data_IF_853823347687
#
_entry.id   IF_853823347687
#
_cell.length_a   1.000
_cell.length_b   1.000
_cell.length_c   1.000
_cell.angle_alpha   90.00
_cell.angle_beta   90.00
_cell.angle_gamma   90.00
#
_symmetry.space_group_name_H-M   'P 1'
#
loop_
_entity.id
_entity.type
_entity.pdbx_description
1 polymer ?
#
# COMPACT_ATOMS: atom_id res chain seq x y z
N UNK A 1 -16.06 50.05 -23.97
CA UNK A 1 -15.77 48.81 -24.25
C UNK A 1 -16.47 48.12 -23.12
N UNK A 2 -17.98 47.50 -23.01
CA UNK A 2 -17.74 46.95 -21.72
C UNK A 2 -17.33 45.16 -22.16
N UNK A 3 -16.06 44.91 -20.95
CA UNK A 3 -15.83 43.12 -21.25
C UNK A 3 -16.91 42.47 -20.59
N UNK A 4 -17.49 41.85 -21.48
CA UNK A 4 -18.36 40.48 -21.56
C UNK A 4 -17.09 39.76 -20.73
N UNK A 5 -17.41 39.18 -19.46
CA UNK A 5 -17.03 38.48 -18.56
C UNK A 5 -17.49 37.04 -18.58
N UNK A 6 -17.44 35.97 -19.47
CA UNK A 6 -17.80 34.56 -19.71
C UNK A 6 -18.43 34.36 -18.23
N UNK A 7 -19.36 34.80 -17.60
CA UNK A 7 -19.98 34.01 -16.17
C UNK A 7 -20.06 32.56 -16.08
N UNK A 8 -20.38 31.99 -17.41
CA UNK A 8 -20.62 30.41 -16.89
C UNK A 8 -18.98 30.05 -16.64
N UNK A 9 -18.03 30.36 -17.21
CA UNK A 9 -16.77 30.11 -16.51
C UNK A 9 -16.43 29.75 -15.09
N UNK A 10 -16.87 31.24 -14.25
CA UNK A 10 -16.87 31.54 -13.38
C UNK A 10 -17.65 30.64 -11.72
N UNK A 11 -19.04 30.65 -12.90
CA UNK A 11 -20.10 29.93 -11.97
C UNK A 11 -19.24 28.10 -12.05
N UNK A 12 -19.19 28.00 -12.96
CA UNK A 12 -18.72 26.47 -13.11
C UNK A 12 -16.92 26.38 -11.89
N UNK A 13 -16.18 27.09 -12.29
CA UNK A 13 -15.36 27.35 -10.82
C UNK A 13 -15.77 27.21 -9.85
N UNK A 14 -16.72 28.13 -9.51
CA UNK A 14 -17.28 28.31 -7.93
C UNK A 14 -17.90 26.72 -7.58
N UNK A 15 -18.32 26.37 -8.42
CA UNK A 15 -18.81 24.90 -8.07
C UNK A 15 -17.80 23.86 -7.51
N UNK A 16 -17.25 23.73 -8.51
CA UNK A 16 -15.92 22.91 -8.43
C UNK A 16 -14.96 23.04 -7.09
N UNK A 17 -14.97 24.62 -6.47
CA UNK A 17 -13.98 24.79 -5.48
C UNK A 17 -14.52 24.72 -4.16
N UNK A 18 -15.83 24.31 -4.14
CA UNK A 18 -16.62 24.11 -2.86
C UNK A 18 -15.62 23.09 -2.00
N UNK A 19 -15.49 23.23 -0.83
CA UNK A 19 -14.71 22.57 0.30
C UNK A 19 -15.32 21.03 0.35
N UNK A 20 -17.01 21.34 -0.08
CA UNK A 20 -17.42 20.13 0.18
C UNK A 20 -17.42 19.17 -0.86
N UNK A 21 -17.28 19.25 -1.76
CA UNK A 21 -16.88 18.82 -2.89
C UNK A 21 -15.75 18.34 -3.45
N UNK A 22 -14.44 19.24 -2.84
CA UNK A 22 -12.93 18.67 -2.54
C UNK A 22 -12.77 17.61 -1.97
N UNK A 23 -13.56 17.81 -0.19
CA UNK A 23 -13.24 16.82 0.63
C UNK A 23 -13.79 15.30 0.22
N UNK A 24 -14.74 15.48 -0.43
CA UNK A 24 -15.36 14.37 -1.05
C UNK A 24 -14.39 13.87 -1.80
N UNK A 25 -14.39 14.37 -3.34
CA UNK A 25 -13.61 13.62 -4.20
C UNK A 25 -12.09 12.91 -3.39
N UNK A 26 -11.10 14.11 -2.38
CA UNK A 26 -10.44 13.67 -1.63
C UNK A 26 -10.46 12.24 -0.99
N UNK A 27 -11.64 12.02 -0.63
CA UNK A 27 -11.53 11.27 0.84
C UNK A 27 -11.66 9.86 -0.10
N UNK A 28 -12.49 9.92 -1.70
CA UNK A 28 -12.59 8.52 -2.35
C UNK A 28 -11.11 8.22 -3.06
N UNK A 29 -10.50 9.75 -3.55
CA UNK A 29 -8.98 9.22 -4.35
C UNK A 29 -8.08 8.81 -3.13
N UNK A 30 -8.40 8.85 -1.79
CA UNK A 30 -7.31 7.99 -1.09
C UNK A 30 -8.05 6.50 -0.98
N UNK A 31 -9.50 6.32 -0.93
CA UNK A 31 -10.06 4.99 -0.85
C UNK A 31 -9.51 4.06 -2.07
N UNK A 32 -9.19 4.84 -3.66
CA UNK A 32 -8.93 4.45 -4.61
C UNK A 32 -7.18 3.47 -4.04
N UNK A 33 -6.65 4.53 -4.46
CA UNK A 33 -4.99 3.94 -3.77
C UNK A 33 -4.42 3.33 -2.16
N UNK A 34 -5.96 3.37 -1.51
CA UNK A 34 -5.57 2.27 -0.34
C UNK A 34 -6.15 0.76 -0.70
N UNK A 35 -7.02 0.52 -1.91
CA UNK A 35 -7.34 -0.47 -2.88
C UNK A 35 -6.58 -1.06 -3.44
N UNK A 36 -6.26 -0.12 -4.58
CA UNK A 36 -5.17 -0.29 -5.54
C UNK A 36 -3.78 -1.13 -4.81
N UNK A 37 -3.36 -0.46 -3.63
CA UNK A 37 -2.25 -1.01 -2.95
C UNK A 37 -3.00 -2.27 -1.97
N UNK A 38 -4.12 -2.34 -1.67
CA UNK A 38 -4.43 -3.97 -0.88
C UNK A 38 -4.58 -4.94 -2.24
N UNK A 39 -5.01 -4.36 -3.60
CA UNK A 39 -4.66 -5.44 -4.54
C UNK A 39 -3.64 -6.21 -4.63
N UNK A 40 -2.70 -5.48 -4.54
CA UNK A 40 -1.25 -5.80 -5.05
C UNK A 40 -1.16 -7.01 -4.11
N UNK A 41 -1.33 -7.48 -3.02
CA UNK A 41 -1.25 -8.48 -2.29
C UNK A 41 -1.80 -9.64 -2.81
N UNK A 42 -3.40 -9.39 -3.90
CA UNK A 42 -4.38 -10.62 -4.15
C UNK A 42 -3.19 -10.63 -5.39
N UNK A 43 -2.94 -9.92 -6.27
CA UNK A 43 -1.93 -10.16 -7.63
C UNK A 43 -0.29 -10.37 -7.77
N UNK A 44 0.18 -10.20 -6.17
CA UNK A 44 1.66 -10.88 -6.04
C UNK A 44 2.80 -9.88 -6.90
N UNK A 45 2.17 -8.75 -7.35
CA UNK A 45 2.80 -7.47 -8.34
C UNK A 45 2.68 -6.45 -8.10
N UNK A 46 3.77 -5.00 -8.70
CA UNK A 46 3.75 -3.99 -8.41
C UNK A 46 3.35 -4.30 -10.29
N UNK A 47 2.46 -2.95 -10.29
CA UNK A 47 2.01 -2.16 -11.57
C UNK A 47 2.55 -0.90 -11.96
N UNK A 48 3.12 -0.62 -12.51
CA UNK A 48 4.00 1.11 -12.77
C UNK A 48 3.57 1.20 -13.93
N UNK A 49 4.45 1.45 -15.09
CA UNK A 49 4.22 1.56 -16.24
C UNK A 49 4.00 -0.30 -17.07
N UNK A 50 4.79 -1.28 -16.45
CA UNK A 50 4.55 -2.35 -16.44
C UNK A 50 4.62 -3.18 -15.38
N UNK A 51 4.48 -4.41 -15.68
CA UNK A 51 3.99 -5.47 -14.80
C UNK A 51 5.35 -6.05 -14.14
N UNK A 52 5.18 -5.71 -12.62
CA UNK A 52 6.42 -5.88 -11.96
C UNK A 52 6.30 -7.42 -11.11
N UNK A 53 6.41 -8.68 -11.22
CA UNK A 53 5.76 -9.65 -10.16
C UNK A 53 6.79 -9.71 -9.19
N UNK A 54 6.21 -10.06 -7.97
CA UNK A 54 6.84 -10.30 -6.41
C UNK A 54 7.57 -11.34 -6.62
N UNK A 55 8.84 -11.17 -5.96
CA UNK A 55 9.84 -12.61 -5.97
C UNK A 55 9.41 -13.88 -5.23
N UNK A 56 9.65 -14.91 -5.99
CA UNK A 56 8.32 -15.89 -4.42
C UNK A 56 9.26 -16.30 -3.80
N UNK A 57 9.00 -16.84 -2.93
CA UNK A 57 9.28 -17.58 -1.37
C UNK A 57 10.32 -18.46 -1.80
N UNK A 58 12.16 -18.33 -1.03
CA UNK A 58 12.59 -19.38 -1.33
C UNK A 58 12.09 -20.98 -1.18
N UNK A 59 11.15 -20.92 -0.03
CA UNK A 59 10.87 -22.14 0.32
C UNK A 59 9.52 -22.50 0.16
N UNK A 60 8.45 -23.24 -0.50
CA UNK A 60 7.42 -22.96 -0.35
C UNK A 60 6.47 -23.47 0.86
N UNK A 61 5.15 -22.66 0.90
CA UNK A 61 4.39 -22.78 1.77
C UNK A 61 3.29 -22.70 1.65
N UNK A 62 2.43 -23.42 2.35
CA UNK A 62 0.81 -22.90 2.26
C UNK A 62 0.62 -21.49 2.51
N UNK A 63 -0.52 -20.77 1.33
CA UNK A 63 -0.72 -19.72 1.87
C UNK A 63 -0.34 -18.48 0.73
N UNK A 64 -0.55 -17.05 0.49
CA UNK A 64 -0.10 -16.28 -0.12
C UNK A 64 1.09 -15.35 0.04
N UNK A 65 2.15 -14.80 -0.36
CA UNK A 65 3.22 -14.23 0.14
C UNK A 65 2.55 -12.66 0.56
N UNK A 66 3.43 -12.70 2.05
CA UNK A 66 2.81 -11.52 2.89
C UNK A 66 1.59 -11.38 3.56
N UNK A 67 0.49 -12.46 3.03
CA UNK A 67 -0.53 -12.94 3.45
C UNK A 67 -0.91 -13.95 4.54
N UNK A 68 -0.35 -14.20 5.87
CA UNK A 68 -0.03 -15.22 6.48
C UNK A 68 -1.20 -14.77 7.62
N UNK A 69 -1.19 -13.08 8.46
CA UNK A 69 -2.19 -13.19 9.10
C UNK A 69 -2.95 -11.94 8.58
N UNK A 70 -2.21 -11.47 7.01
CA UNK A 70 -3.04 -10.39 6.57
C UNK A 70 -2.90 -9.19 7.58
N UNK A 71 -1.76 -9.00 8.30
CA UNK A 71 -2.00 -7.85 9.25
C UNK A 71 -1.40 -6.59 8.29
N UNK A 72 -0.17 -7.18 7.68
CA UNK A 72 0.10 -5.78 6.92
C UNK A 72 -1.01 -5.43 6.03
N UNK A 73 -1.41 -6.10 4.66
CA UNK A 73 -2.22 -5.96 3.98
C UNK A 73 -3.34 -4.99 4.93
N UNK A 74 -3.96 -5.28 5.96
CA UNK A 74 -5.15 -4.92 6.84
C UNK A 74 -4.77 -3.31 7.49
N UNK A 75 -3.12 -3.13 7.60
CA UNK A 75 -2.72 -1.93 8.08
C UNK A 75 -2.62 -0.91 7.00
N UNK A 76 -2.98 -0.62 5.96
CA UNK A 76 -2.58 -0.34 4.89
C UNK A 76 -4.35 0.61 5.17
N UNK A 77 -3.79 2.10 5.04
CA UNK A 77 -5.26 3.02 5.53
C UNK A 77 -4.65 4.50 4.73
N UNK A 78 -5.85 5.51 4.48
CA UNK A 78 -5.46 6.47 4.62
C UNK A 78 -5.06 7.37 6.15
N UNK A 79 -4.60 7.97 6.42
CA UNK A 79 -3.45 8.67 7.40
C UNK A 79 -3.84 10.19 7.84
N UNK A 80 -4.19 11.04 6.45
CA UNK A 80 -4.86 11.98 6.74
C UNK A 80 -5.11 12.35 5.22
N UNK A 81 -6.06 13.54 4.99
CA UNK A 81 -6.30 14.23 4.04
C UNK A 81 -7.04 15.54 4.47
N UNK A 82 -6.66 16.66 3.61
CA UNK A 82 -6.88 18.24 3.04
C UNK A 82 -7.83 18.23 2.30
N UNK A 83 -7.98 19.23 1.36
CA UNK A 83 -9.14 19.40 0.53
C UNK A 83 -8.65 19.26 -0.83
N UNK A 84 -6.78 19.06 -0.98
CA UNK A 84 -5.72 18.74 -2.08
C UNK A 84 -5.00 17.60 -1.87
N UNK A 85 -4.62 17.17 -0.38
CA UNK A 85 -3.93 16.17 -0.48
C UNK A 85 -4.68 14.97 0.28
N UNK A 86 -4.32 13.69 0.05
CA UNK A 86 -4.17 12.68 0.78
C UNK A 86 -3.11 11.63 1.30
N UNK A 87 -2.83 11.32 2.55
CA UNK A 87 -1.75 10.37 2.83
C UNK A 87 -2.50 9.18 2.98
N UNK A 88 -1.43 7.99 2.80
CA UNK A 88 -1.98 6.97 2.78
C UNK A 88 -0.20 5.99 3.13
N UNK A 89 -0.82 5.29 4.24
CA UNK A 89 0.57 4.85 4.63
C UNK A 89 -0.14 3.34 5.66
N UNK A 90 0.90 2.82 6.38
CA UNK A 90 0.67 1.78 7.20
C UNK A 90 1.55 1.94 8.56
N UNK A 91 1.00 1.15 9.51
CA UNK A 91 1.20 1.51 11.19
C UNK A 91 2.56 0.78 11.16
N UNK A 92 3.01 -0.39 10.40
CA UNK A 92 3.71 -1.73 10.53
C UNK A 92 5.09 -1.16 10.45
N UNK A 93 6.12 -1.37 11.59
CA UNK A 93 7.74 -1.14 11.25
C UNK A 93 8.14 -1.84 9.94
N UNK A 94 7.68 -3.08 10.18
CA UNK A 94 8.11 -4.08 8.91
C UNK A 94 7.58 -4.02 7.79
N UNK A 95 6.88 -3.09 7.69
CA UNK A 95 6.26 -2.05 5.94
C UNK A 95 7.54 -2.14 5.09
N UNK A 96 7.95 -1.38 5.55
CA UNK A 96 8.70 -0.21 4.52
C UNK A 96 10.14 -1.51 3.91
N UNK A 97 10.65 -2.08 4.48
CA UNK A 97 11.85 -3.23 4.56
C UNK A 97 11.06 -4.44 3.34
N UNK A 98 9.81 -4.51 3.66
CA UNK A 98 9.21 -5.49 2.17
C UNK A 98 8.41 -4.81 0.73
N UNK A 99 8.51 -3.04 1.48
CA UNK A 99 8.15 -2.54 -0.09
C UNK A 99 9.22 -2.10 -0.72
N UNK A 100 10.59 -1.85 -0.06
CA UNK A 100 11.33 -1.15 -1.02
C UNK A 100 12.26 -2.52 -0.93
N UNK A 101 12.65 -3.64 -0.17
CA UNK A 101 13.45 -4.34 -0.01
C UNK A 101 14.65 -4.18 0.90
N UNK A 102 15.97 -4.60 0.77
CA UNK A 102 17.15 -4.21 1.65
C UNK A 102 17.42 -5.47 2.21
N UNK A 103 18.67 -5.49 2.72
CA UNK A 103 19.76 -5.98 3.47
C UNK A 103 19.61 -5.83 5.09
N UNK A 104 19.06 -6.69 6.04
CA UNK A 104 19.25 -6.53 7.56
C UNK A 104 20.63 -6.81 7.71
N UNK A 105 21.80 -6.48 8.29
CA UNK A 105 22.50 -6.71 8.91
C UNK A 105 22.35 -6.40 10.23
N UNK A 106 22.17 -7.32 11.47
CA UNK A 106 22.25 -6.76 13.24
C UNK A 106 22.70 -8.30 13.59
N UNK A 107 23.53 -7.64 14.97
CA UNK A 107 23.44 -9.29 16.01
C UNK A 107 21.97 -9.01 16.58
N UNK A 108 21.40 -10.70 16.67
CA UNK A 108 19.64 -10.98 17.30
C UNK A 108 20.39 -11.98 18.57
N UNK A 109 19.84 -11.91 19.62
CA UNK A 109 19.57 -12.10 20.64
C UNK A 109 18.65 -13.68 20.65
N UNK A 110 19.49 -14.65 21.28
CA UNK A 110 18.39 -16.15 20.96
C UNK A 110 18.29 -16.74 22.26
N UNK A 111 16.73 -16.61 22.74
CA UNK A 111 16.49 -17.12 24.42
C UNK A 111 16.98 -18.24 23.99
N UNK A 112 16.84 -18.96 24.84
CA UNK A 112 17.14 -20.91 25.58
C UNK A 112 15.61 -21.24 25.00
N UNK A 113 15.72 -22.27 24.23
CA UNK A 113 14.52 -22.98 23.55
C UNK A 113 14.96 -24.32 23.25
N UNK A 114 13.82 -25.36 23.13
CA UNK A 114 14.08 -26.38 22.90
C UNK A 114 13.46 -26.61 21.57
N UNK A 115 14.08 -27.85 20.60
CA UNK A 115 14.43 -27.80 19.14
C UNK A 115 14.05 -29.29 18.90
N UNK A 116 13.53 -29.59 17.94
CA UNK A 116 13.81 -31.31 17.41
C UNK A 116 14.93 -31.29 16.61
N UNK A 117 16.02 -32.29 17.10
CA UNK A 117 16.97 -32.66 15.62
C UNK A 117 16.45 -34.00 15.44
N UNK A 118 16.82 -34.32 13.61
CA UNK A 118 16.85 -35.30 13.45
C UNK A 118 18.21 -36.08 14.31
N UNK A 119 17.34 -37.50 14.98
CA UNK A 119 18.70 -38.31 15.04
C UNK A 119 18.51 -39.61 14.40
N UNK A 120 19.06 -39.50 12.87
CA UNK A 120 19.34 -40.79 12.24
C UNK A 120 18.36 -41.37 11.90
N UNK A 121 18.20 -42.91 11.69
CA UNK A 121 17.56 -43.26 11.58
C UNK A 121 15.54 -43.89 12.96
N UNK A 122 16.05 -43.51 13.84
CA UNK A 122 15.21 -43.48 15.48
C UNK A 122 14.22 -42.28 15.55
N UNK A 123 14.30 -41.60 14.58
CA UNK A 123 13.81 -40.27 14.70
C UNK A 123 13.82 -39.29 15.68
N UNK A 124 13.03 -38.27 15.78
CA UNK A 124 13.47 -36.97 16.45
C UNK A 124 13.81 -36.63 17.79
N UNK A 125 15.23 -35.80 17.95
CA UNK A 125 15.27 -36.19 19.59
C UNK A 125 15.08 -34.52 19.58
N UNK A 126 14.36 -34.59 20.78
CA UNK A 126 14.73 -33.15 21.40
C UNK A 126 15.95 -32.32 22.27
N UNK A 127 16.58 -31.41 21.45
CA UNK A 127 17.32 -30.80 22.05
C UNK A 127 17.45 -29.80 22.99
N UNK A 128 18.10 -29.65 24.19
CA UNK A 128 17.86 -28.20 24.65
C UNK A 128 18.70 -27.17 24.00
N UNK A 129 18.61 -25.99 23.07
CA UNK A 129 19.69 -24.82 22.90
C UNK A 129 19.86 -23.93 23.78
N UNK A 130 21.35 -23.60 23.88
CA UNK A 130 21.47 -22.49 25.15
C UNK A 130 21.13 -20.93 24.49
N UNK A 131 21.19 -19.95 25.16
CA UNK A 131 21.01 -18.42 24.45
C UNK A 131 21.65 -18.20 24.16
N UNK A 132 21.92 -17.66 23.15
CA UNK A 132 23.37 -16.94 22.29
C UNK A 132 22.86 -15.54 21.14
N UNK A 133 23.88 -15.11 20.75
CA UNK A 133 23.75 -14.27 19.56
C UNK A 133 23.99 -14.59 18.26
N UNK A 134 23.18 -14.54 17.53
CA UNK A 134 24.16 -14.66 16.39
C UNK A 134 23.92 -13.66 15.42
N UNK A 135 24.69 -13.30 14.46
CA UNK A 135 24.71 -12.60 13.23
C UNK A 135 23.71 -13.03 12.56
N UNK A 136 23.07 -12.06 11.89
CA UNK A 136 21.79 -11.78 11.09
C UNK A 136 22.13 -11.08 10.03
N UNK A 137 22.45 -11.82 8.73
CA UNK A 137 22.55 -10.90 7.75
C UNK A 137 21.58 -11.85 6.40
N UNK A 138 20.50 -11.26 6.32
CA UNK A 138 19.11 -11.24 5.70
C UNK A 138 18.99 -10.27 4.34
N UNK A 139 19.11 -10.97 2.97
CA UNK A 139 18.73 -10.25 1.83
C UNK A 139 17.04 -10.02 2.15
N UNK A 140 15.85 -9.30 1.75
CA UNK A 140 14.96 -8.93 1.90
C UNK A 140 14.58 -8.72 -0.07
N UNK A 141 14.27 -9.61 0.02
CA UNK A 141 13.37 -9.30 -1.95
C UNK A 141 12.14 -8.15 -1.33
N UNK A 142 12.60 -7.01 -2.68
CA UNK A 142 11.38 -6.27 -2.93
C UNK A 142 9.98 -6.75 -3.61
N UNK A 143 8.89 -6.30 -2.56
CA UNK A 143 7.91 -6.68 -2.99
C UNK A 143 6.82 -5.19 -2.80
N UNK A 144 6.74 -4.26 -3.72
CA UNK A 144 6.19 -3.16 -3.61
C UNK A 144 4.98 -3.42 -3.54
N UNK A 145 4.17 -2.30 -2.54
CA UNK A 145 2.40 -1.61 -2.74
C UNK A 145 2.15 -0.84 -2.24
N UNK A 146 3.10 0.11 -1.84
CA UNK A 146 3.05 0.90 -1.59
C UNK A 146 3.71 1.98 -2.54
N UNK A 147 4.00 3.25 -3.52
CA UNK A 147 4.65 4.10 -4.10
C UNK A 147 3.84 5.05 -5.14
N UNK A 148 4.71 5.32 -6.38
CA UNK A 148 3.98 6.06 -7.30
C UNK A 148 3.97 4.81 -8.39
N UNK A 149 2.98 5.00 -9.14
CA UNK A 149 2.17 4.21 -10.37
C UNK A 149 1.46 4.65 -11.48
N UNK A 150 1.76 4.71 -12.51
CA UNK A 150 1.38 5.08 -13.70
C UNK A 150 0.16 4.57 -13.74
N UNK A 151 -0.25 3.45 -13.45
CA UNK A 151 -1.72 2.79 -13.53
C UNK A 151 -2.69 3.48 -12.48
N UNK A 152 -2.02 3.55 -10.55
CA UNK A 152 -2.89 4.17 -10.30
C UNK A 152 -3.19 5.76 -10.66
N UNK A 153 -2.26 7.00 -10.98
CA UNK A 153 -2.36 8.09 -11.60
C UNK A 153 -3.32 8.07 -12.47
N UNK A 154 -3.12 7.07 -13.81
CA UNK A 154 -4.55 6.93 -14.72
C UNK A 154 -6.33 6.53 -13.73
N UNK A 155 -6.05 5.85 -12.42
CA UNK A 155 -7.26 6.16 -11.83
C UNK A 155 -7.82 6.96 -11.75
N UNK A 156 -7.15 7.35 -10.75
CA UNK A 156 -7.36 8.57 -10.07
C UNK A 156 -7.81 10.12 -10.81
N UNK A 157 -6.67 10.30 -12.15
CA UNK A 157 -7.53 11.41 -13.16
C UNK A 157 -8.83 10.83 -14.00
N UNK A 158 -9.40 9.65 -14.24
CA UNK A 158 -10.35 9.19 -14.46
C UNK A 158 -11.34 9.47 -13.54
N UNK A 159 -11.00 9.34 -12.68
CA UNK A 159 -12.15 9.00 -11.45
C UNK A 159 -12.15 10.89 -11.12
N UNK A 160 -11.13 11.56 -11.19
CA UNK A 160 -11.43 13.08 -10.65
C UNK A 160 -12.67 13.90 -11.96
N UNK A 161 -11.95 13.35 -12.94
CA UNK A 161 -12.66 13.81 -14.42
C UNK A 161 -14.14 13.57 -14.47
N UNK A 162 -14.45 12.40 -13.98
CA UNK A 162 -15.84 12.10 -13.81
C UNK A 162 -16.35 12.83 -12.93
N UNK A 163 -15.91 12.79 -11.75
CA UNK A 163 -16.26 13.54 -10.71
C UNK A 163 -16.51 15.31 -10.87
N UNK A 164 -15.82 15.90 -11.79
CA UNK A 164 -15.28 17.28 -12.08
C UNK A 164 -17.10 17.41 -12.75
N UNK A 165 -16.86 16.69 -13.79
CA UNK A 165 -17.90 16.87 -14.94
C UNK A 165 -19.57 16.29 -14.53
N UNK A 166 -19.36 15.98 -13.58
CA UNK A 166 -20.59 15.54 -12.86
C UNK A 166 -21.57 16.68 -11.74
N UNK A 167 -19.87 17.32 -11.24
CA UNK A 167 -20.08 18.74 -10.40
C UNK A 167 -20.67 19.75 -11.63
N UNK A 168 -20.16 20.40 -12.62
CA UNK A 168 -20.24 21.32 -13.27
C UNK A 168 -21.60 21.25 -13.67
N UNK A 169 -21.96 19.83 -14.62
CA UNK A 169 -23.35 18.77 -15.30
C UNK A 169 -24.70 19.51 -14.20
N UNK A 170 -24.11 19.53 -12.27
CA UNK A 170 -25.39 19.14 -11.75
C UNK A 170 -26.06 20.88 -12.06
N UNK A 171 -27.50 21.32 -12.66
CA UNK A 171 -28.50 22.04 -12.69
C UNK A 171 -28.73 22.26 -11.37
N UNK A 172 -28.66 23.81 -10.78
CA UNK A 172 -29.10 24.23 -9.96
C UNK A 172 -30.49 23.88 -9.08
N UNK A 173 -30.73 22.39 -8.64
CA UNK A 173 -31.84 22.57 -8.10
C UNK A 173 -32.07 23.14 -6.48
N UNK A 174 -32.46 24.28 -6.41
CA UNK A 174 -32.48 25.10 -5.32
C UNK A 174 -32.49 26.10 -5.34
#
# INVERSE_FOLDING_TARGET
MSIEFNTDFFERLEKVNKSAFLNRCIGRVGVIAVNFSKERFVQKNWIDQSREAWKPRKRPARGSILVRSARLKRSIRKLSQGSYYVYIGTDVPYARIHNEGGQINKTANVKAHTRRARAGRRGGVTQNVKAHTRRMNVRIPKRQFLGESALLNRRIERFLSRELDNEISRNGNS
#
